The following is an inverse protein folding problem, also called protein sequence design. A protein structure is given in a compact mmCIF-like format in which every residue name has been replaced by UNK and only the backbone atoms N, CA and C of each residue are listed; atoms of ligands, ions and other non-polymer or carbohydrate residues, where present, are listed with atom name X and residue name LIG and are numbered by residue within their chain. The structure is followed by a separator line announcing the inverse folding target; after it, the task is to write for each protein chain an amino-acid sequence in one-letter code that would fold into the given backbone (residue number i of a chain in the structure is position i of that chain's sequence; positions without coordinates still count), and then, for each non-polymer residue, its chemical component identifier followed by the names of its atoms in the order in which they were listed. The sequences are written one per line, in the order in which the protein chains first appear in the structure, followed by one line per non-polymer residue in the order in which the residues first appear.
data_IF_621525005750
#
_entry.id   IF_621525005750
#
_cell.length_a   1.000
_cell.length_b   1.000
_cell.length_c   1.000
_cell.angle_alpha   90.00
_cell.angle_beta   90.00
_cell.angle_gamma   90.00
#
_symmetry.space_group_name_H-M   'P 1'
#
loop_
_entity.id
_entity.type
_entity.pdbx_description
1 polymer ?
#
# COMPACT_ATOMS: atom_id res chain seq x y z
N UNK A 1 -13.34 -22.66 12.11
CA UNK A 1 -14.94 -21.55 12.24
C UNK A 1 -14.65 -20.73 11.15
N UNK A 2 -15.32 -20.95 10.39
CA UNK A 2 -15.50 -20.71 8.51
C UNK A 2 -16.40 -19.15 9.37
N UNK A 3 -17.47 -19.50 10.23
CA UNK A 3 -18.28 -18.01 10.50
C UNK A 3 -17.56 -17.27 11.29
N UNK A 4 -16.57 -17.36 12.53
CA UNK A 4 -16.07 -16.31 12.53
C UNK A 4 -15.26 -16.01 11.99
N UNK A 5 -14.09 -16.50 11.34
CA UNK A 5 -13.34 -15.48 9.96
C UNK A 5 -14.68 -14.50 9.06
N UNK A 6 -15.70 -14.95 8.74
CA UNK A 6 -16.49 -14.15 8.00
C UNK A 6 -16.78 -13.07 8.81
N UNK A 7 -17.33 -13.33 10.19
CA UNK A 7 -17.67 -12.37 11.35
C UNK A 7 -16.77 -11.24 11.10
N UNK A 8 -15.08 -11.93 11.08
CA UNK A 8 -14.35 -10.69 11.38
C UNK A 8 -14.13 -9.91 10.21
N UNK A 9 -14.27 -10.37 8.94
CA UNK A 9 -14.52 -9.44 7.88
C UNK A 9 -15.51 -8.75 7.69
N UNK A 10 -16.87 -9.23 7.87
CA UNK A 10 -18.20 -7.81 8.40
C UNK A 10 -17.22 -6.77 9.56
N UNK A 11 -16.42 -7.44 10.51
CA UNK A 11 -16.48 -6.30 11.14
C UNK A 11 -15.68 -5.44 10.81
N UNK A 12 -14.42 -5.41 10.41
CA UNK A 12 -13.77 -4.74 9.37
C UNK A 12 -14.02 -3.76 8.19
N UNK A 13 -15.32 -4.18 7.62
CA UNK A 13 -15.08 -3.64 6.27
C UNK A 13 -16.08 -2.48 5.97
N UNK A 14 -16.20 -1.81 7.16
CA UNK A 14 -16.53 -0.30 7.30
C UNK A 14 -15.69 0.31 7.61
N UNK A 15 -14.50 0.19 7.70
CA UNK A 15 -13.25 1.16 8.26
C UNK A 15 -11.95 0.46 7.52
N UNK A 16 -12.29 -0.32 6.75
CA UNK A 16 -11.75 -0.59 5.28
C UNK A 16 -11.64 0.14 4.03
N UNK A 17 -10.35 0.23 3.41
CA UNK A 17 -10.26 0.62 1.97
C UNK A 17 -8.97 -0.10 1.59
N UNK A 18 -9.97 -1.28 0.15
CA UNK A 18 -8.99 -2.75 0.04
C UNK A 18 -9.25 -2.88 -1.36
N UNK A 19 -7.92 -3.68 -2.08
CA UNK A 19 -8.14 -3.74 -3.47
C UNK A 19 -7.48 -4.67 -3.70
N UNK A 20 -7.93 -5.57 -4.40
CA UNK A 20 -6.64 -6.59 -5.14
C UNK A 20 -6.80 -6.86 -6.23
N UNK A 21 -5.86 -6.67 -6.95
CA UNK A 21 -5.45 -6.89 -8.50
C UNK A 21 -4.56 -7.69 -8.71
N UNK A 22 -4.60 -8.41 -10.46
CA UNK A 22 -3.50 -9.40 -10.64
C UNK A 22 -2.88 -8.71 -11.74
N UNK A 23 -1.69 -8.87 -11.42
CA UNK A 23 -0.67 -8.67 -12.24
C UNK A 23 0.44 -9.14 -12.71
N UNK A 24 0.96 -8.89 -14.18
CA UNK A 24 1.60 -9.71 -15.26
C UNK A 24 2.85 -9.61 -14.94
N UNK A 25 3.37 -10.28 -13.58
CA UNK A 25 4.83 -10.04 -13.68
C UNK A 25 4.87 -11.08 -12.30
N UNK A 26 6.08 -11.29 -12.15
CA UNK A 26 6.74 -12.74 -10.96
C UNK A 26 6.14 -12.26 -9.74
N UNK A 27 5.68 -13.21 -8.83
CA UNK A 27 5.95 -12.58 -7.45
C UNK A 27 6.81 -12.01 -6.62
N UNK A 28 8.29 -12.00 -7.32
CA UNK A 28 9.22 -11.82 -6.64
C UNK A 28 9.86 -10.58 -7.86
N UNK A 29 9.20 -10.23 -8.42
CA UNK A 29 9.22 -9.39 -9.19
C UNK A 29 8.50 -8.12 -8.55
N UNK A 30 7.79 -8.12 -8.11
CA UNK A 30 6.62 -7.49 -7.75
C UNK A 30 7.00 -7.31 -6.60
N UNK A 31 7.87 -7.99 -5.84
CA UNK A 31 8.02 -7.67 -4.36
C UNK A 31 9.41 -6.75 -4.19
N UNK A 32 10.34 -7.17 -5.23
CA UNK A 32 11.54 -6.12 -5.09
C UNK A 32 10.94 -4.94 -5.53
N UNK A 33 10.09 -4.48 -6.45
CA UNK A 33 9.34 -3.20 -7.20
C UNK A 33 9.26 -2.65 -5.23
N UNK A 34 8.47 -3.04 -4.55
CA UNK A 34 7.98 -2.59 -3.55
C UNK A 34 8.75 -2.73 -2.15
N UNK A 35 9.95 -3.04 -2.48
CA UNK A 35 10.98 -3.07 -1.64
C UNK A 35 12.12 -2.56 -2.17
N UNK A 36 12.46 -1.90 -2.76
CA UNK A 36 13.36 -0.94 -3.18
C UNK A 36 12.96 0.34 -3.64
N UNK A 37 13.97 0.99 -2.24
CA UNK A 37 13.27 2.32 -2.50
C UNK A 37 13.40 2.92 -3.81
N UNK A 38 14.58 2.74 -4.99
CA UNK A 38 14.69 3.17 -6.00
C UNK A 38 13.72 2.92 -6.98
N UNK A 39 12.92 1.48 -7.11
CA UNK A 39 11.66 1.23 -7.72
C UNK A 39 10.45 2.21 -6.42
N UNK A 40 10.61 2.08 -5.92
CA UNK A 40 8.95 2.17 -5.07
C UNK A 40 8.66 3.60 -5.22
N UNK A 41 9.77 4.49 -5.18
CA UNK A 41 9.82 5.74 -5.69
C UNK A 41 9.30 6.59 -6.88
N UNK A 42 8.95 5.35 -7.87
CA UNK A 42 8.64 5.41 -9.23
C UNK A 42 7.58 5.32 -9.54
N UNK A 43 6.72 4.51 -8.90
CA UNK A 43 5.14 4.69 -9.30
C UNK A 43 4.36 4.63 -8.04
N UNK A 44 5.00 5.57 -7.14
CA UNK A 44 4.26 5.45 -5.16
C UNK A 44 3.19 6.60 -5.53
N UNK A 45 1.80 6.48 -5.49
CA UNK A 45 1.43 7.56 -4.69
C UNK A 45 0.22 8.03 -6.51
N UNK A 46 -0.81 8.49 -6.17
CA UNK A 46 -1.72 8.97 -6.62
C UNK A 46 -1.27 9.63 -8.65
N UNK A 47 -1.81 9.70 -9.46
CA UNK A 47 -1.65 10.53 -10.62
C UNK A 47 -1.14 11.40 -10.33
N UNK A 48 0.20 11.79 -10.54
CA UNK A 48 0.99 13.63 -10.46
C UNK A 48 1.60 13.39 -9.61
N UNK A 49 1.97 12.09 -8.66
CA UNK A 49 2.66 12.67 -6.96
C UNK A 49 4.08 12.04 -7.44
N UNK A 50 4.82 12.65 -7.07
CA UNK A 50 6.31 12.23 -7.11
C UNK A 50 6.50 11.82 -5.27
N UNK A 51 7.48 10.94 -4.97
CA UNK A 51 8.16 10.73 -3.68
C UNK A 51 9.57 10.97 -3.53
N UNK A 52 10.06 11.33 -2.50
CA UNK A 52 11.14 11.69 -1.96
C UNK A 52 10.86 10.74 -0.84
N UNK A 53 12.31 9.85 -0.42
CA UNK A 53 12.62 9.23 0.55
C UNK A 53 13.68 9.74 1.31
N UNK A 54 13.68 9.81 2.32
CA UNK A 54 14.60 10.08 3.21
C UNK A 54 15.24 8.81 4.16
N UNK A 55 14.08 8.13 4.01
CA UNK A 55 14.94 6.79 5.21
C UNK A 55 13.88 5.53 4.64
N UNK A 56 14.84 4.30 4.88
CA UNK A 56 13.81 3.06 3.74
C UNK A 56 14.97 1.66 4.87
N UNK A 57 13.90 1.31 5.68
CA UNK A 57 14.91 0.32 6.37
C UNK A 57 13.93 -0.77 6.44
N UNK A 58 13.96 -1.62 5.37
CA UNK A 58 12.69 -2.45 5.23
C UNK A 58 13.35 -4.19 6.67
N UNK A 59 12.62 -3.62 8.10
CA UNK A 59 12.42 -5.05 8.47
C UNK A 59 11.59 -4.74 9.28
N UNK A 60 11.24 -5.26 10.48
CA UNK A 60 10.32 -5.30 11.71
C UNK A 60 10.48 -4.48 12.65
N UNK A 61 10.08 -2.69 12.66
CA UNK A 61 10.38 -1.60 13.29
C UNK A 61 11.40 -0.82 12.64
N UNK A 62 12.00 -1.13 11.88
CA UNK A 62 12.48 -0.63 10.48
C UNK A 62 11.36 0.78 9.51
N UNK A 63 11.85 1.66 9.44
CA UNK A 63 11.00 2.83 8.95
C UNK A 63 11.46 3.45 7.72
N UNK A 64 10.02 3.30 6.39
CA UNK A 64 10.47 4.46 5.41
C UNK A 64 9.78 5.58 5.71
N UNK A 65 10.66 6.84 5.80
CA UNK A 65 10.27 8.05 6.18
C UNK A 65 10.31 9.27 4.41
N UNK A 66 9.61 9.21 4.21
CA UNK A 66 9.05 9.99 2.52
C UNK A 66 7.86 11.11 3.01
N UNK A 67 8.56 12.05 2.11
CA UNK A 67 7.25 12.87 1.27
C UNK A 67 7.01 12.69 0.22
N UNK A 68 5.57 12.73 -0.08
CA UNK A 68 4.65 13.11 -1.29
C UNK A 68 4.26 14.06 -1.67
N UNK A 69 5.10 14.27 -2.96
CA UNK A 69 4.57 15.61 -3.16
C UNK A 69 3.63 15.95 -4.49
N UNK A 70 2.51 16.50 -4.00
CA UNK A 70 0.88 16.52 -4.64
C UNK A 70 1.25 17.41 -6.20
N UNK A 71 0.18 17.04 -7.04
CA UNK A 71 0.58 18.39 -8.58
C UNK A 71 0.55 20.02 -8.18
N UNK A 72 -0.46 20.14 -6.99
CA UNK A 72 -0.58 21.41 -6.48
C UNK A 72 0.58 21.89 -5.47
N UNK A 73 1.98 21.53 -5.74
CA UNK A 73 2.90 21.76 -4.96
C UNK A 73 2.66 21.71 -3.33
N UNK A 74 1.65 20.93 -3.11
CA UNK A 74 1.67 20.56 -1.56
C UNK A 74 2.20 19.30 -1.20
N UNK A 75 3.68 19.06 -0.04
CA UNK A 75 3.67 18.12 0.19
C UNK A 75 3.11 17.66 1.28
N UNK A 76 3.26 16.00 1.46
CA UNK A 76 2.57 15.01 2.35
C UNK A 76 3.59 14.48 2.86
N UNK A 77 3.99 14.88 4.27
CA UNK A 77 4.54 13.58 4.79
C UNK A 77 3.78 12.19 5.51
N UNK A 78 4.64 11.33 5.24
CA UNK A 78 4.26 9.84 5.61
C UNK A 78 5.42 9.42 6.71
N UNK A 79 5.47 8.94 7.39
CA UNK A 79 6.25 8.35 8.46
C UNK A 79 5.81 6.52 8.69
N UNK A 80 6.47 5.80 7.90
CA UNK A 80 5.84 4.38 8.11
C UNK A 80 7.07 3.67 8.84
N UNK A 81 6.48 2.73 9.86
CA UNK A 81 7.37 2.03 10.64
C UNK A 81 6.79 0.45 10.24
N UNK A 82 7.54 -1.10 9.63
CA UNK A 82 8.07 -1.64 9.17
C UNK A 82 6.92 -2.39 10.28
N UNK A 83 5.92 -3.27 10.08
CA UNK A 83 5.54 -3.98 11.72
C UNK A 83 5.87 -6.14 11.08
N UNK A 84 5.49 -6.22 10.15
CA UNK A 84 6.08 -7.41 9.47
C UNK A 84 6.14 -7.23 8.15
N UNK A 85 8.01 -8.13 7.99
CA UNK A 85 8.47 -8.12 6.45
C UNK A 85 8.24 -9.80 6.32
N UNK A 86 7.88 -10.24 5.40
CA UNK A 86 7.68 -12.16 4.68
C UNK A 86 8.04 -12.01 3.49
N UNK A 87 9.29 -11.99 2.85
CA UNK A 87 9.47 -12.00 1.57
C UNK A 87 9.30 -13.31 1.06
N UNK A 88 9.12 -13.48 -0.03
CA UNK A 88 8.12 -12.81 -1.01
C UNK A 88 6.77 -12.20 -0.69
N UNK A 89 6.51 -12.70 0.07
CA UNK A 89 4.73 -12.72 0.63
C UNK A 89 3.69 -12.07 1.33
N UNK A 90 4.61 -10.81 2.42
CA UNK A 90 3.36 -10.10 2.65
C UNK A 90 4.48 -8.96 3.41
N UNK A 91 3.85 -7.21 3.07
CA UNK A 91 4.08 -6.45 3.98
C UNK A 91 3.49 -5.91 4.67
N UNK A 92 3.70 -5.46 6.30
CA UNK A 92 2.08 -4.65 7.17
C UNK A 92 3.67 -3.30 7.52
N UNK A 93 2.54 -2.58 7.61
CA UNK A 93 3.33 -1.13 8.35
C UNK A 93 2.35 -0.23 8.85
N UNK A 94 2.27 0.33 9.98
CA UNK A 94 1.79 1.34 10.53
C UNK A 94 1.95 3.07 9.70
N UNK A 95 0.85 3.51 9.53
CA UNK A 95 0.76 4.60 8.98
C UNK A 95 0.87 5.70 9.91
N UNK A 96 1.62 7.14 10.16
CA UNK A 96 1.55 8.46 10.62
C UNK A 96 2.33 9.06 9.14
N UNK A 97 2.00 10.38 9.94
CA UNK A 97 1.29 10.92 11.52
C UNK A 97 -0.03 11.15 11.08
N UNK A 98 -0.13 11.45 9.75
CA UNK A 98 -2.02 11.40 9.57
C UNK A 98 -2.30 11.13 8.28
N UNK A 99 -3.08 10.47 7.60
CA UNK A 99 -3.99 9.53 8.60
C UNK A 99 -3.24 8.75 9.34
N UNK A 100 -3.84 8.36 10.07
CA UNK A 100 -3.54 7.12 11.19
C UNK A 100 -4.19 5.28 10.55
N UNK A 101 -3.17 4.15 10.17
CA UNK A 101 -3.69 3.43 9.68
C UNK A 101 -2.85 2.19 9.58
N UNK A 102 -3.56 1.21 9.83
CA UNK A 102 -2.63 -0.07 9.36
C UNK A 102 -2.44 -0.34 8.08
N UNK A 103 -1.46 -0.71 7.31
CA UNK A 103 -1.40 -1.58 5.90
C UNK A 103 -1.24 -3.10 6.12
N UNK A 104 -1.91 -3.36 5.20
CA UNK A 104 -1.19 -4.36 5.01
C UNK A 104 -1.15 -4.96 3.20
N UNK A 105 0.01 -5.56 2.91
CA UNK A 105 -0.23 -5.92 1.24
C UNK A 105 0.56 -7.42 1.36
N UNK A 106 -0.31 -8.52 0.78
CA UNK A 106 -0.01 -9.93 0.28
C UNK A 106 0.35 -9.55 -1.10
N UNK A 107 1.17 -10.70 -1.58
CA UNK A 107 1.79 -11.08 -2.78
C UNK A 107 1.34 -12.53 -2.42
N UNK A 108 0.75 -12.76 -3.88
CA UNK A 108 0.17 -14.25 -3.66
C UNK A 108 0.42 -14.39 -5.25
N UNK A 109 1.07 -16.06 -5.14
CA UNK A 109 1.46 -16.39 -6.94
C UNK A 109 0.15 -16.69 -7.47
N UNK A 110 -0.36 -16.01 -8.78
CA UNK A 110 -1.33 -15.94 -9.14
C UNK A 110 -1.20 -17.17 -10.25
N UNK A 111 -1.45 -18.18 -11.11
CA UNK A 111 -1.30 -18.85 -12.19
C UNK A 111 0.03 -19.23 -12.51
N UNK A 112 0.55 -19.09 -13.91
CA UNK A 112 2.37 -18.83 -14.11
C UNK A 112 2.67 -17.61 -13.84
N UNK A 113 3.84 -16.92 -13.37
CA UNK A 113 4.94 -15.47 -13.31
C UNK A 113 3.99 -14.58 -13.19
N UNK A 114 2.24 -14.87 -12.79
CA UNK A 114 1.67 -13.67 -11.96
C UNK A 114 0.96 -13.06 -10.67
N UNK A 115 1.28 -12.63 -10.29
CA UNK A 115 0.70 -11.83 -9.05
C UNK A 115 -0.63 -11.50 -8.79
N UNK A 116 -1.09 -12.26 -7.75
CA UNK A 116 -2.45 -11.45 -7.23
C UNK A 116 -2.05 -10.33 -5.76
N UNK A 117 -2.40 -9.23 -5.98
CA UNK A 117 -2.19 -8.56 -4.82
C UNK A 117 -2.63 -7.70 -3.93
N UNK A 118 -3.10 -7.97 -3.05
CA UNK A 118 -3.73 -7.31 -2.02
C UNK A 118 -3.22 -6.03 -1.33
N UNK A 119 -3.89 -5.06 -1.44
CA UNK A 119 -3.20 -4.13 -1.31
C UNK A 119 -4.88 -3.49 0.38
N UNK A 120 -4.38 -3.23 1.53
CA UNK A 120 -5.30 -3.11 2.45
C UNK A 120 -5.43 -1.70 3.09
N UNK A 121 -6.35 -0.92 3.35
CA UNK A 121 -5.70 0.27 4.78
C UNK A 121 -6.90 0.10 5.99
N UNK A 122 -6.29 0.05 6.73
CA UNK A 122 -7.08 -0.69 8.09
C UNK A 122 -7.23 0.74 9.26
N UNK A 123 -8.52 1.53 9.07
CA UNK A 123 -8.47 2.71 9.99
C UNK A 123 -9.13 1.93 11.52
N UNK A 124 -8.96 2.89 12.58
CA UNK A 124 -9.00 2.55 13.76
C UNK A 124 -11.40 2.52 14.05
N UNK A 125 -11.53 3.49 13.27
CA UNK A 125 -12.88 3.48 12.53
C UNK A 125 -13.55 3.63 11.67
N UNK A 126 -15.00 3.02 11.36
CA UNK A 126 -15.46 4.06 10.08
C UNK A 126 -15.44 5.32 9.81
N UNK A 127 -15.52 6.29 10.55
CA UNK A 127 -15.32 7.77 10.98
C UNK A 127 -14.31 7.89 10.27
N UNK A 128 -13.19 7.50 10.83
CA UNK A 128 -11.42 7.85 10.18
C UNK A 128 -11.34 7.64 8.37
N UNK A 129 -12.02 6.36 8.73
CA UNK A 129 -11.91 6.01 7.25
C UNK A 129 -12.42 6.23 6.35
N UNK A 130 -13.69 7.06 6.52
CA UNK A 130 -14.50 8.09 6.00
C UNK A 130 -14.17 9.71 5.72
N UNK A 131 -13.32 10.05 7.27
CA UNK A 131 -12.71 11.35 6.59
C UNK A 131 -11.25 11.08 5.55
N UNK A 132 -10.70 9.87 5.85
CA UNK A 132 -9.64 10.21 5.27
C UNK A 132 -9.57 9.40 3.44
N UNK A 133 -10.87 8.88 3.24
CA UNK A 133 -11.52 8.98 2.21
C UNK A 133 -12.14 9.67 1.32
N UNK A 134 -12.40 10.87 2.13
CA UNK A 134 -13.38 12.37 1.61
C UNK A 134 -11.95 13.22 1.48
N UNK A 135 -10.90 13.74 2.64
CA UNK A 135 -10.25 14.08 2.75
C UNK A 135 -8.88 14.23 1.58
N UNK A 136 -8.69 13.02 1.76
CA UNK A 136 -7.18 12.88 0.54
C UNK A 136 -7.75 11.83 -0.73
N UNK A 137 -8.82 11.66 -0.92
CA UNK A 137 -9.23 11.16 -1.94
C UNK A 137 -8.74 9.47 -2.11
N UNK A 138 -8.51 8.72 -1.08
CA UNK A 138 -7.59 7.55 -0.44
C UNK A 138 -8.40 6.63 -1.33
N UNK A 139 -9.74 6.49 -1.51
CA UNK A 139 -10.02 5.41 -2.20
C UNK A 139 -10.18 4.87 -4.10
N UNK A 140 -10.21 6.54 -4.62
CA UNK A 140 -9.39 6.52 -6.14
C UNK A 140 -7.70 6.30 -6.04
N UNK A 141 -7.65 7.13 -4.73
CA UNK A 141 -5.60 7.25 -4.36
C UNK A 141 -4.83 5.69 -4.95
N UNK A 142 -5.62 5.00 -3.72
CA UNK A 142 -5.05 3.19 -4.06
C UNK A 142 -5.78 2.97 -5.23
N UNK A 143 -6.62 2.69 -6.22
CA UNK A 143 -6.48 2.67 -7.62
C UNK A 143 -5.56 3.23 -8.80
N UNK A 144 -5.32 4.66 -8.36
CA UNK A 144 -4.38 5.11 -9.31
C UNK A 144 -3.30 4.77 -8.80
N UNK A 145 -2.83 4.41 -7.70
CA UNK A 145 -1.32 4.09 -7.13
C UNK A 145 -0.89 2.58 -7.91
N UNK A 146 -2.10 1.57 -7.93
CA UNK A 146 -2.33 0.53 -8.68
C UNK A 146 -1.53 0.76 -10.07
N UNK A 147 -2.29 1.56 -10.58
CA UNK A 147 -2.24 1.71 -11.86
C UNK A 147 -1.03 2.09 -12.58
N UNK A 148 -0.30 3.05 -11.56
CA UNK A 148 1.11 3.01 -11.69
C UNK A 148 2.06 2.06 -11.50
N UNK A 149 1.74 1.57 -10.69
CA UNK A 149 2.24 -0.08 -10.49
C UNK A 149 2.70 -0.91 -11.61
N UNK A 150 1.09 -1.01 -12.23
CA UNK A 150 1.15 -2.08 -13.44
C UNK A 150 1.61 -1.27 -14.70
N UNK A 151 1.72 0.03 -14.78
CA UNK A 151 2.44 0.90 -15.68
C UNK A 151 3.71 0.69 -15.62
N UNK A 152 4.31 0.95 -14.61
CA UNK A 152 6.20 0.91 -14.45
C UNK A 152 6.12 -0.47 -14.53
N UNK A 153 5.57 -1.97 -13.84
CA UNK A 153 5.96 -3.49 -14.81
C UNK A 153 6.04 -3.72 -16.14
N UNK A 154 5.21 -2.68 -16.53
CA UNK A 154 4.96 -3.50 -18.08
C UNK A 154 5.93 -2.28 -19.01
N UNK A 155 6.77 -1.54 -18.32
CA UNK A 155 8.59 -1.38 -18.81
C UNK A 155 9.39 -1.72 -18.43
N UNK A 156 8.81 -2.66 -17.76
CA UNK A 156 10.76 -3.41 -16.85
C UNK A 156 10.87 -4.72 -18.00
#
# INVERSE_FOLDING_TARGET
MTKATTNQISDTADREISTTRIFNASRLLVWQVWTDPKHIEQWWGPIGFTTTTKKYDLRPGGEWLHVMHGPDGTDYRNDITFTDVVEPERLEWDHGPSPIFHATVLFEEHESDKTKLTMRMLFQTAKERDWTAEKFGAVEGQQQTLNRLEEYLAKM
#
